data_IF_620400307895
#
_entry.id   IF_620400307895
#
_cell.length_a   1.000
_cell.length_b   1.000
_cell.length_c   1.000
_cell.angle_alpha   90.00
_cell.angle_beta   90.00
_cell.angle_gamma   90.00
#
_symmetry.space_group_name_H-M   'P 1'
#
loop_
_entity.id
_entity.type
_entity.pdbx_description
1 polymer ?
#
# COMPACT_ATOMS: atom_id res chain seq x y z
N UNK A 1 -1.83 -13.84 40.04
CA UNK A 1 -2.68 -13.75 38.82
C UNK A 1 -1.82 -13.15 37.64
N UNK A 2 -1.43 -13.79 36.86
CA UNK A 2 -0.29 -13.75 35.21
C UNK A 2 -1.16 -12.90 34.48
N UNK A 3 -1.20 -11.63 34.40
CA UNK A 3 -1.62 -11.29 32.99
C UNK A 3 -0.76 -11.39 32.13
N UNK A 4 -1.11 -12.23 31.16
CA UNK A 4 -0.33 -12.24 29.59
C UNK A 4 -0.43 -11.00 29.10
N UNK A 5 0.77 -10.34 28.56
CA UNK A 5 0.61 -9.44 27.94
C UNK A 5 0.85 -10.08 26.75
N UNK A 6 -0.82 -8.69 25.60
CA UNK A 6 -0.48 -9.11 24.68
C UNK A 6 -0.81 -10.55 23.42
N UNK A 7 -1.90 -11.04 23.69
CA UNK A 7 -2.20 -12.14 22.72
C UNK A 7 -2.36 -11.62 21.20
N UNK A 8 -1.89 -12.03 20.69
CA UNK A 8 -1.73 -11.82 19.27
C UNK A 8 -2.91 -11.34 18.90
N UNK A 9 -4.33 -11.82 18.53
CA UNK A 9 -6.05 -11.38 19.21
C UNK A 9 -5.95 -10.17 19.22
N UNK A 10 -5.23 -10.06 20.66
CA UNK A 10 -5.50 -8.25 21.02
C UNK A 10 -4.89 -7.19 20.39
N UNK A 11 -3.30 -7.83 19.56
CA UNK A 11 -2.88 -6.79 18.82
C UNK A 11 -3.22 -6.56 17.50
N UNK A 12 -4.29 -7.89 16.68
CA UNK A 12 -4.99 -7.72 15.60
C UNK A 12 -6.26 -6.67 15.94
N UNK A 13 -6.86 -6.98 17.05
CA UNK A 13 -8.12 -5.87 17.39
C UNK A 13 -8.19 -4.62 17.47
N UNK A 14 -6.86 -4.32 18.18
CA UNK A 14 -6.14 -2.78 18.52
C UNK A 14 -5.82 -2.35 17.13
N UNK A 15 -5.46 -3.24 15.86
CA UNK A 15 -4.76 -2.62 15.43
C UNK A 15 -6.41 -2.56 14.05
N UNK A 16 -7.12 -3.09 14.35
CA UNK A 16 -8.61 -3.20 12.82
C UNK A 16 -9.41 -1.48 13.83
N UNK A 17 -9.03 -1.67 15.42
CA UNK A 17 -9.67 -0.08 15.79
C UNK A 17 -9.05 1.06 16.04
N UNK A 18 -7.48 1.30 15.42
CA UNK A 18 -6.81 2.26 15.29
C UNK A 18 -7.59 2.96 14.32
N UNK A 19 -7.64 4.35 14.19
CA UNK A 19 -7.82 5.21 13.04
C UNK A 19 -7.03 5.46 12.33
N UNK A 20 -5.92 4.51 12.05
CA UNK A 20 -5.12 4.11 10.84
C UNK A 20 -5.74 2.92 10.43
N UNK A 21 -6.68 2.25 10.12
CA UNK A 21 -7.81 0.98 9.70
C UNK A 21 -8.76 2.28 8.88
N UNK A 22 -8.83 3.68 9.03
CA UNK A 22 -9.24 3.97 7.36
C UNK A 22 -8.29 4.15 6.50
N UNK A 23 -8.03 2.75 6.31
CA UNK A 23 -7.51 2.34 4.84
C UNK A 23 -7.15 3.37 4.23
N UNK A 24 -5.78 4.05 3.96
CA UNK A 24 -5.59 5.30 3.00
C UNK A 24 -5.88 4.80 1.59
N UNK A 25 -7.52 5.73 1.03
CA UNK A 25 -7.20 5.39 -0.54
C UNK A 25 -6.59 4.71 -0.99
N UNK A 26 -4.88 5.27 -1.32
CA UNK A 26 -4.07 4.90 -1.66
C UNK A 26 -3.35 3.34 -1.34
N UNK A 27 -3.82 2.85 -0.33
CA UNK A 27 -3.87 0.94 0.11
C UNK A 27 -4.90 0.14 -0.61
N UNK A 28 -5.64 0.79 -0.92
CA UNK A 28 -6.97 0.50 -2.03
C UNK A 28 -5.92 0.82 -3.76
N UNK A 29 -5.76 1.16 -4.04
CA UNK A 29 -4.83 1.68 -4.84
C UNK A 29 -3.73 0.54 -5.22
N UNK A 30 -3.13 0.37 -4.12
CA UNK A 30 -1.98 -0.79 -4.07
C UNK A 30 -2.16 -1.91 -4.50
N UNK A 31 -3.64 -2.30 -3.69
CA UNK A 31 -4.14 -3.42 -3.66
C UNK A 31 -4.92 -3.87 -5.10
N UNK A 32 -5.26 -2.79 -5.84
CA UNK A 32 -5.21 -3.13 -7.65
C UNK A 32 -4.37 -3.58 -8.05
N UNK A 33 -3.59 -2.33 -8.12
CA UNK A 33 -1.98 -2.66 -8.94
C UNK A 33 -1.39 -4.10 -8.54
N UNK A 34 -1.11 -4.22 -7.26
CA UNK A 34 -1.00 -5.74 -6.77
C UNK A 34 -1.89 -7.03 -7.42
N UNK A 35 -3.15 -6.86 -7.72
CA UNK A 35 -3.43 -7.63 -8.40
C UNK A 35 -3.60 -7.87 -9.54
N UNK A 36 -3.19 -6.59 -10.54
CA UNK A 36 -2.70 -6.31 -12.19
C UNK A 36 -1.23 -7.54 -12.13
N UNK A 37 -0.31 -7.32 -11.42
CA UNK A 37 0.78 -7.90 -11.21
C UNK A 37 0.64 -9.21 -11.38
N UNK A 38 -0.16 -9.36 -10.11
CA UNK A 38 -0.06 -11.23 -10.04
C UNK A 38 -1.49 -11.78 -11.24
N UNK A 39 -2.19 -10.91 -12.20
CA UNK A 39 -2.88 -11.28 -12.84
C UNK A 39 -2.21 -11.34 -14.32
N UNK A 40 -0.60 -10.98 -14.33
CA UNK A 40 0.04 -10.65 -15.07
C UNK A 40 1.44 -11.81 -14.90
N UNK A 41 1.32 -12.30 -13.96
CA UNK A 41 2.25 -13.38 -13.23
C UNK A 41 3.53 -12.80 -13.47
N UNK A 42 3.73 -11.48 -13.00
CA UNK A 42 4.57 -10.77 -12.47
C UNK A 42 5.29 -10.67 -11.05
N UNK A 43 6.50 -11.05 -10.61
CA UNK A 43 6.43 -10.15 -8.78
C UNK A 43 6.36 -9.28 -8.21
N UNK A 44 5.66 -9.09 -7.53
CA UNK A 44 5.48 -8.05 -6.43
C UNK A 44 6.28 -7.11 -5.71
N UNK A 45 7.23 -7.33 -6.69
CA UNK A 45 8.86 -6.07 -6.38
C UNK A 45 8.79 -5.15 -6.16
N UNK A 46 8.93 -4.07 -4.92
CA UNK A 46 9.44 -2.64 -5.13
C UNK A 46 8.94 -2.16 -6.70
N UNK A 47 10.05 -2.81 -7.30
CA UNK A 47 10.39 -2.22 -8.71
C UNK A 47 9.34 -2.16 -9.77
N UNK A 48 9.01 -3.82 -9.83
CA UNK A 48 7.46 -3.79 -10.36
C UNK A 48 6.59 -2.70 -10.24
N UNK A 49 6.17 -3.06 -8.76
CA UNK A 49 5.11 -2.12 -8.31
C UNK A 49 5.70 -0.53 -8.50
N UNK A 50 7.06 -0.11 -8.48
CA UNK A 50 7.14 1.51 -8.89
C UNK A 50 6.83 1.75 -10.41
N UNK A 51 7.16 1.02 -10.93
CA UNK A 51 7.40 0.76 -13.22
C UNK A 51 5.97 1.27 -13.06
N UNK A 52 4.97 0.02 -12.53
CA UNK A 52 3.24 -0.17 -12.74
C UNK A 52 3.08 1.63 -12.12
N UNK A 53 3.38 1.81 -10.74
CA UNK A 53 2.86 3.40 -10.85
C UNK A 53 2.79 4.67 -11.74
N UNK A 54 4.42 4.30 -12.28
CA UNK A 54 4.48 5.01 -13.39
C UNK A 54 3.62 5.34 -14.65
N UNK A 55 3.52 3.73 -14.72
CA UNK A 55 2.91 3.63 -16.15
C UNK A 55 1.40 4.18 -16.15
N UNK A 56 0.99 4.08 -14.82
CA UNK A 56 -0.54 4.50 -14.48
C UNK A 56 -0.51 6.03 -14.54
N UNK A 57 0.78 6.75 -13.82
CA UNK A 57 0.87 7.89 -14.03
C UNK A 57 0.58 9.20 -15.10
N UNK A 58 1.15 8.31 -16.47
CA UNK A 58 1.20 8.73 -17.43
C UNK A 58 0.14 8.72 -18.43
N UNK A 59 -0.88 7.89 -18.08
CA UNK A 59 -1.98 7.54 -19.06
C UNK A 59 -3.25 8.15 -18.27
N UNK A 60 -3.08 8.56 -16.84
CA UNK A 60 -3.99 9.24 -15.98
C UNK A 60 -4.28 10.65 -16.61
N UNK A 61 -5.72 10.51 -16.87
CA UNK A 61 -6.11 12.21 -17.34
C UNK A 61 -7.14 12.40 -16.05
N UNK A 62 -7.46 11.82 -14.98
CA UNK A 62 -7.90 12.71 -13.47
C UNK A 62 -6.91 13.28 -12.85
N UNK A 63 -7.33 14.47 -12.62
CA UNK A 63 -6.11 14.89 -11.79
C UNK A 63 -6.08 14.33 -10.07
N UNK A 64 -7.26 14.25 -9.43
CA UNK A 64 -7.72 13.52 -8.26
C UNK A 64 -7.08 12.26 -8.32
N UNK A 65 -7.22 11.24 -9.34
CA UNK A 65 -6.34 9.89 -9.34
C UNK A 65 -4.64 10.16 -9.45
N UNK A 66 -4.24 10.69 -10.24
CA UNK A 66 -2.76 11.44 -10.39
C UNK A 66 -2.38 11.91 -8.98
N UNK A 67 -3.23 12.66 -8.10
CA UNK A 67 -2.25 13.05 -6.96
C UNK A 67 -2.70 12.04 -6.04
N UNK A 68 -3.17 10.65 -6.09
CA UNK A 68 -3.66 9.87 -5.58
C UNK A 68 -1.87 8.50 -5.80
N UNK A 69 -1.85 8.69 -7.26
CA UNK A 69 -0.48 7.83 -7.34
C UNK A 69 0.56 8.45 -7.12
N UNK A 70 0.74 9.77 -7.43
CA UNK A 70 1.64 10.33 -6.74
C UNK A 70 2.10 9.95 -5.15
N UNK A 71 1.18 10.15 -4.81
CA UNK A 71 1.21 10.10 -3.03
C UNK A 71 1.97 8.75 -3.02
N UNK A 72 1.15 7.76 -3.30
CA UNK A 72 1.30 6.32 -3.23
C UNK A 72 2.84 6.24 -3.65
N UNK A 73 3.75 7.18 -4.87
CA UNK A 73 4.70 7.05 -5.43
C UNK A 73 5.81 7.13 -3.98
N UNK A 74 5.12 8.57 -3.80
CA UNK A 74 6.48 9.18 -2.48
C UNK A 74 6.42 7.42 -1.10
N UNK A 75 5.64 7.62 -0.93
CA UNK A 75 5.04 6.18 0.27
C UNK A 75 5.98 4.70 -0.21
N UNK A 76 5.83 4.67 -1.37
CA UNK A 76 7.06 3.52 -2.13
C UNK A 76 7.60 3.69 -1.86
N UNK A 77 8.58 4.97 -2.26
CA UNK A 77 10.14 5.49 -2.36
C UNK A 77 10.78 5.51 -1.41
N UNK A 78 9.52 6.20 -0.01
CA UNK A 78 10.09 6.49 1.13
C UNK A 78 10.24 5.15 2.32
N UNK A 79 9.76 4.15 1.66
CA UNK A 79 9.82 2.76 2.06
C UNK A 79 10.78 1.79 1.34
N UNK A 80 11.28 2.58 0.99
CA UNK A 80 12.63 1.43 0.66
C UNK A 80 13.88 2.24 1.65
N UNK A 81 14.50 1.22 2.40
CA UNK A 81 15.58 0.83 3.52
C UNK A 81 16.33 1.68 2.50
N UNK A 82 16.78 2.89 3.24
CA UNK A 82 18.09 3.85 2.62
C UNK A 82 19.30 2.18 2.62
N UNK A 83 19.99 2.57 1.29
CA UNK A 83 20.60 0.84 1.21
C UNK A 83 22.30 1.06 1.94
#
# INVERSE_FOLDING_TARGET
>A
MRVQPDSASRAINDYFKGPNWRTPPESDLLAVILRELMEAGEPATSKALITRVIDKLEVEGDEMQLQRYRTLLAELIDTQPEA
#
